data_IF_915079220828
#
_entry.id   IF_915079220828
#
_cell.length_a   1.000
_cell.length_b   1.000
_cell.length_c   1.000
_cell.angle_alpha   90.00
_cell.angle_beta   90.00
_cell.angle_gamma   90.00
#
_symmetry.space_group_name_H-M   'P 1'
#
loop_
_entity.id
_entity.type
_entity.pdbx_description
1 polymer ?
#
# COMPACT_ATOMS: atom_id res chain seq x y z
N UNK A 1 8.09 -4.11 -8.62
CA UNK A 1 7.16 -3.86 -7.73
C UNK A 1 6.61 -2.36 -7.76
N UNK A 2 5.74 -1.60 -8.07
CA UNK A 2 5.55 0.09 -7.86
C UNK A 2 4.94 0.08 -6.35
N UNK A 3 5.27 0.86 -5.90
CA UNK A 3 5.12 1.52 -4.48
C UNK A 3 4.68 3.19 -4.40
N UNK A 4 3.41 3.23 -3.53
CA UNK A 4 2.92 4.51 -3.72
C UNK A 4 2.91 5.02 -2.08
N UNK A 5 3.54 5.62 -1.75
CA UNK A 5 4.10 6.07 -0.60
C UNK A 5 3.16 7.24 -0.17
N UNK A 6 1.95 7.61 0.43
CA UNK A 6 1.13 8.78 0.62
C UNK A 6 0.72 9.07 1.89
N UNK A 7 1.05 10.66 2.72
CA UNK A 7 0.76 10.81 3.73
C UNK A 7 0.67 12.33 3.47
N UNK A 8 -0.16 13.01 4.48
CA UNK A 8 -0.47 14.54 4.17
C UNK A 8 0.81 15.55 4.81
N UNK A 9 0.89 16.41 4.00
CA UNK A 9 2.00 16.94 4.09
C UNK A 9 2.82 17.51 5.32
N UNK A 10 1.61 17.37 6.51
CA UNK A 10 2.23 17.34 7.75
C UNK A 10 3.45 16.61 7.74
N UNK A 11 3.06 15.13 7.36
CA UNK A 11 3.84 14.00 7.54
C UNK A 11 4.90 14.25 6.56
N UNK A 12 5.32 15.23 5.42
CA UNK A 12 6.18 15.38 4.54
C UNK A 12 7.65 14.57 4.91
N UNK A 13 8.15 15.11 5.82
CA UNK A 13 9.81 14.14 6.06
C UNK A 13 9.21 12.94 6.20
N UNK A 14 8.74 12.44 7.27
CA UNK A 14 8.21 11.11 7.14
C UNK A 14 7.64 10.22 5.72
N UNK A 15 7.13 10.66 4.80
CA UNK A 15 6.56 10.04 3.78
C UNK A 15 8.13 9.82 2.64
N UNK A 16 9.20 10.98 2.72
CA UNK A 16 10.24 11.19 1.76
C UNK A 16 10.95 10.28 2.37
N UNK A 17 11.24 10.14 4.34
CA UNK A 17 12.37 9.02 5.14
C UNK A 17 11.97 7.46 4.28
N UNK A 18 10.49 7.21 4.31
CA UNK A 18 10.17 6.09 4.04
C UNK A 18 10.51 5.69 2.46
N UNK A 19 10.18 6.67 1.50
CA UNK A 19 10.00 6.64 0.34
C UNK A 19 11.90 6.35 -0.12
N UNK A 20 12.78 6.63 1.00
CA UNK A 20 13.97 6.64 0.60
C UNK A 20 14.71 5.35 1.33
N UNK A 21 14.26 4.87 2.30
CA UNK A 21 14.50 3.54 2.99
C UNK A 21 14.23 2.59 1.86
N UNK A 22 12.98 2.58 1.38
CA UNK A 22 12.56 1.61 0.26
C UNK A 22 13.36 1.38 -1.05
N UNK A 23 13.43 2.69 -1.21
CA UNK A 23 14.20 2.35 -2.68
C UNK A 23 15.86 2.17 -2.82
N UNK A 24 16.07 2.50 -1.12
CA UNK A 24 17.70 2.17 -1.02
C UNK A 24 17.72 0.54 -0.70
N UNK A 25 16.73 0.10 0.13
CA UNK A 25 16.84 -1.53 0.07
C UNK A 25 16.50 -2.09 -1.18
N UNK A 26 15.39 -1.69 -1.86
CA UNK A 26 14.65 -1.83 -2.98
C UNK A 26 14.88 -1.55 -4.55
N UNK A 27 16.26 -0.94 -4.64
CA UNK A 27 16.82 -0.35 -6.02
C UNK A 27 15.86 -0.49 -7.08
N UNK A 28 15.31 -2.10 -7.06
CA UNK A 28 14.65 -2.43 -8.07
C UNK A 28 13.11 -1.96 -8.20
N UNK A 29 12.33 -1.11 -6.90
CA UNK A 29 11.43 -0.86 -7.25
C UNK A 29 11.00 0.40 -7.20
N UNK A 30 10.24 0.59 -7.99
CA UNK A 30 9.45 2.02 -8.49
C UNK A 30 8.51 3.20 -7.10
N UNK A 31 9.35 3.51 -6.38
CA UNK A 31 8.82 4.22 -5.28
C UNK A 31 8.19 5.45 -5.98
N UNK A 32 6.74 6.10 -5.83
CA UNK A 32 6.38 7.10 -6.25
C UNK A 32 5.96 7.70 -4.45
N UNK A 33 6.10 9.21 -4.49
CA UNK A 33 5.27 9.61 -2.98
C UNK A 33 4.19 10.91 -3.55
N UNK A 34 3.39 10.88 -2.77
CA UNK A 34 2.24 11.39 -2.99
C UNK A 34 1.43 12.06 -1.92
N UNK A 35 0.81 13.45 -1.97
CA UNK A 35 -0.26 13.95 -1.02
C UNK A 35 -1.46 12.80 -0.83
N UNK A 36 -1.97 12.56 0.35
CA UNK A 36 -2.98 11.50 0.67
C UNK A 36 -4.46 12.22 -0.25
N UNK A 37 -4.56 13.02 -0.41
CA UNK A 37 -5.91 13.36 -1.77
C UNK A 37 -5.54 12.84 -2.91
N UNK A 38 -4.35 13.18 -3.44
CA UNK A 38 -4.57 12.50 -4.50
C UNK A 38 -3.93 11.03 -4.77
N UNK A 39 -4.22 10.48 -3.88
CA UNK A 39 -4.22 8.56 -3.68
C UNK A 39 -4.98 7.78 -4.22
N UNK A 40 -6.39 8.57 -5.05
CA UNK A 40 -7.42 7.80 -5.66
C UNK A 40 -7.15 7.71 -7.21
N UNK A 41 -6.32 9.71 -7.16
CA UNK A 41 -6.20 9.52 -8.63
C UNK A 41 -4.49 8.69 -9.07
N UNK A 42 -4.01 8.96 -7.84
CA UNK A 42 -2.23 8.12 -8.52
C UNK A 42 -2.70 6.66 -8.20
N UNK A 43 -3.31 6.02 -7.61
CA UNK A 43 -3.83 4.34 -7.49
C UNK A 43 -4.46 4.51 -9.15
N UNK A 44 -5.33 4.84 -9.46
CA UNK A 44 -6.37 4.49 -10.78
C UNK A 44 -4.91 4.52 -12.26
N UNK A 45 -4.03 6.00 -11.82
CA UNK A 45 -2.83 6.09 -13.24
C UNK A 45 -2.04 5.39 -13.03
N UNK A 46 -1.26 4.59 -11.74
CA UNK A 46 -0.26 4.13 -11.71
C UNK A 46 -0.08 2.36 -11.28
N UNK A 47 -1.27 2.03 -11.07
CA UNK A 47 -1.81 0.52 -10.33
C UNK A 47 -0.99 0.54 -9.38
N UNK A 48 -0.68 0.83 -8.10
CA UNK A 48 0.64 0.18 -7.32
C UNK A 48 0.29 -0.35 -6.57
N UNK A 49 1.76 -1.69 -6.96
CA UNK A 49 1.33 -3.15 -5.95
C UNK A 49 1.11 -2.60 -4.88
N UNK A 50 1.80 -1.69 -3.85
CA UNK A 50 1.23 -1.37 -2.33
C UNK A 50 1.49 0.28 -2.61
N UNK A 51 0.80 0.29 -1.55
CA UNK A 51 0.00 1.34 -0.95
C UNK A 51 0.14 1.82 0.46
N UNK A 52 1.14 3.04 0.85
CA UNK A 52 1.51 2.65 2.13
C UNK A 52 0.85 4.14 2.64
N UNK A 53 -0.43 3.99 3.61
CA UNK A 53 -1.14 5.76 3.76
C UNK A 53 -1.04 5.31 5.70
N UNK A 54 -1.26 6.88 5.49
CA UNK A 54 -1.38 7.37 6.92
C UNK A 54 -2.96 6.86 7.50
N UNK A 55 -3.61 6.55 6.82
CA UNK A 55 -5.64 6.57 7.00
C UNK A 55 -5.85 5.99 6.04
N UNK A 56 -6.54 4.97 5.31
CA UNK A 56 -7.73 4.39 4.58
C UNK A 56 -8.45 5.16 4.01
N UNK A 57 -8.07 5.62 2.38
CA UNK A 57 -9.55 6.74 2.06
C UNK A 57 -10.56 5.49 1.43
N UNK A 58 -11.38 5.53 2.25
CA UNK A 58 -12.39 4.69 2.43
C UNK A 58 -12.74 4.18 0.73
N UNK A 59 -12.74 5.13 -0.36
CA UNK A 59 -12.84 4.91 -1.54
C UNK A 59 -12.19 3.79 -2.30
N UNK A 60 -11.07 3.40 -1.76
CA UNK A 60 -9.95 2.62 -3.16
C UNK A 60 -9.48 1.00 -2.60
N UNK A 61 -10.48 0.99 -2.30
CA UNK A 61 -10.74 -1.13 -1.96
C UNK A 61 -10.33 -1.83 -3.27
N UNK A 62 -9.10 -1.79 -4.09
CA UNK A 62 -8.85 -2.03 -4.97
C UNK A 62 -8.21 -3.80 -4.74
N UNK A 63 -8.66 -5.19 -5.18
CA UNK A 63 -8.03 -6.66 -4.68
C UNK A 63 -7.19 -6.96 -4.89
N UNK A 64 -6.18 -6.10 -6.01
CA UNK A 64 -4.91 -6.17 -6.65
C UNK A 64 -3.99 -5.71 -5.84
N UNK A 65 -4.36 -4.68 -4.98
CA UNK A 65 -3.52 -3.47 -4.38
C UNK A 65 -3.59 -3.57 -3.00
N UNK A 66 -2.34 -3.84 -2.58
CA UNK A 66 -2.16 -3.72 -0.85
C UNK A 66 -1.64 -2.73 -0.47
N UNK A 67 -3.12 -2.36 0.41
CA UNK A 67 -2.55 -0.99 1.33
C UNK A 67 -2.31 -1.27 3.00
N UNK A 68 -1.02 -0.46 3.08
CA UNK A 68 -0.51 -0.75 4.75
C UNK A 68 -0.69 0.82 5.07
N UNK A 69 -1.77 1.22 6.25
CA UNK A 69 -2.37 1.92 7.19
C UNK A 69 -1.16 2.47 8.10
N UNK A 70 -0.42 3.22 7.78
CA UNK A 70 0.63 3.15 8.71
C UNK A 70 -0.05 4.71 10.31
N UNK A 71 -0.20 4.01 11.29
CA UNK A 71 -0.83 5.20 12.12
C UNK A 71 0.66 6.26 12.82
N UNK A 72 -0.16 7.40 12.33
CA UNK A 72 0.95 8.60 12.79
C UNK A 72 0.94 9.04 14.07
N UNK A 73 -0.26 8.38 14.87
CA UNK A 73 -0.44 8.68 16.33
C UNK A 73 0.01 7.43 16.95
N UNK A 74 0.59 7.68 17.55
CA UNK A 74 1.45 6.24 19.18
C UNK A 74 0.56 5.98 19.56
N UNK A 75 -0.22 4.77 19.61
CA UNK A 75 -0.66 3.47 20.29
C UNK A 75 -2.04 3.45 19.33
N UNK A 76 -1.79 4.09 18.38
CA UNK A 76 -2.83 3.06 17.37
C UNK A 76 -2.26 2.34 16.67
N UNK A 77 -2.61 0.22 16.50
CA UNK A 77 -2.66 -0.15 15.96
C UNK A 77 -2.45 0.41 14.33
N UNK A 78 -1.43 -0.15 13.69
CA UNK A 78 -1.49 -0.03 12.04
C UNK A 78 -1.93 -1.14 11.18
N UNK A 79 -2.67 -0.86 10.40
CA UNK A 79 -3.80 -1.65 9.77
C UNK A 79 -3.01 -2.27 8.55
N UNK A 80 -2.46 -3.56 7.83
CA UNK A 80 -2.59 -4.15 6.50
C UNK A 80 -3.95 -4.42 5.76
N UNK A 81 -4.15 -4.12 4.45
CA UNK A 81 -5.30 -4.60 3.98
C UNK A 81 -4.54 -5.59 2.52
N UNK A 82 -4.83 -6.28 2.53
CA UNK A 82 -4.47 -7.29 1.24
C UNK A 82 -5.45 -7.95 0.72
N UNK A 83 -6.02 -7.84 -0.32
CA UNK A 83 -6.73 -8.84 -1.37
C UNK A 83 -8.12 -8.38 -0.44
N UNK A 84 -8.83 -8.02 0.29
CA UNK A 84 -9.93 -8.12 0.79
C UNK A 84 -9.70 -8.21 2.45
N UNK A 85 -8.24 -9.03 2.65
CA UNK A 85 -8.14 -9.56 3.95
C UNK A 85 -7.35 -8.09 4.67
N UNK A 86 -8.09 -7.52 6.29
CA UNK A 86 -7.39 -7.13 7.00
C UNK A 86 -6.68 -7.82 7.96
N UNK A 87 -5.29 -7.23 8.33
CA UNK A 87 -4.41 -7.62 9.31
C UNK A 87 -3.97 -6.46 10.23
N UNK A 88 -4.30 -6.27 11.89
CA UNK A 88 -3.71 -5.51 12.47
C UNK A 88 -2.44 -5.90 13.13
N UNK A 89 -1.74 -4.67 12.78
CA UNK A 89 -0.02 -5.02 13.57
C UNK A 89 -0.11 -3.41 14.49
N UNK A 90 0.38 -4.32 15.49
CA UNK A 90 0.42 -3.18 17.27
C UNK A 90 1.62 -2.25 17.16
N UNK A 91 2.55 -2.74 16.40
CA UNK A 91 3.79 -1.92 16.50
C UNK A 91 4.59 -2.44 14.86
N UNK A 92 3.60 -1.05 14.24
CA UNK A 92 4.14 -0.98 12.52
C UNK A 92 5.54 -0.46 12.66
N UNK A 93 6.11 -1.07 12.48
CA UNK A 93 7.98 -0.83 12.32
C UNK A 93 8.28 -0.78 10.80
N UNK A 94 9.57 -0.16 10.82
CA UNK A 94 9.91 -0.37 9.31
C UNK A 94 10.42 -1.59 8.62
N UNK A 95 11.10 -2.64 9.76
CA UNK A 95 11.06 -3.81 9.56
C UNK A 95 9.87 -4.31 8.93
N UNK A 96 8.94 -4.28 9.97
CA UNK A 96 7.12 -5.00 9.41
C UNK A 96 7.18 -4.51 7.69
N UNK A 97 7.33 -3.16 8.00
CA UNK A 97 6.31 -2.67 7.10
C UNK A 97 7.42 -3.32 5.34
N UNK A 98 8.64 -3.78 5.58
CA UNK A 98 9.51 -3.98 4.84
C UNK A 98 9.32 -5.20 4.87
N UNK A 99 8.50 -6.28 5.38
CA UNK A 99 8.14 -7.34 5.76
C UNK A 99 7.02 -7.96 4.91
N UNK A 100 6.14 -6.98 5.20
CA UNK A 100 4.56 -6.59 4.35
C UNK A 100 5.06 -5.92 2.61
N UNK A 101 6.14 -5.21 2.58
CA UNK A 101 6.70 -4.85 1.19
C UNK A 101 7.06 -6.42 0.37
N UNK A 102 7.91 -7.25 1.24
CA UNK A 102 8.39 -8.55 0.60
C UNK A 102 7.06 -9.72 0.80
N UNK A 103 6.43 -9.68 1.56
CA UNK A 103 4.69 -10.40 1.10
C UNK A 103 4.45 -9.92 -0.08
N UNK A 104 4.74 -8.65 -0.33
CA UNK A 104 3.50 -8.44 -1.22
C UNK A 104 4.10 -7.99 -2.52
N UNK A 105 5.52 -8.52 -2.62
CA UNK A 105 5.90 -9.29 -3.95
C UNK A 105 6.22 -10.11 -4.15
N UNK A 106 6.15 -11.46 -3.21
CA UNK A 106 6.04 -12.66 -2.75
C UNK A 106 4.41 -13.15 -3.27
N UNK A 107 3.68 -12.48 -3.01
CA UNK A 107 2.17 -12.24 -3.50
C UNK A 107 2.07 -11.97 -4.65
N UNK A 108 1.86 -12.55 -5.85
CA UNK A 108 1.96 -12.30 -7.33
C UNK A 108 0.45 -11.96 -7.04
N UNK A 109 0.02 -10.92 -7.67
CA UNK A 109 -0.97 -9.70 -7.84
C UNK A 109 -2.14 -11.69 -8.10
N UNK A 110 -3.18 -11.64 -7.19
CA UNK A 110 -4.27 -12.96 -7.46
C UNK A 110 -4.72 -12.65 -9.05
N UNK A 111 -4.30 -13.91 -9.70
CA UNK A 111 -5.36 -13.66 -10.66
C UNK A 111 -6.43 -12.87 -11.01
N UNK A 112 -6.75 -11.72 -12.05
CA UNK A 112 -8.11 -11.53 -11.53
C UNK A 112 -9.16 -12.77 -11.58
N UNK A 113 -10.27 -12.68 -10.10
CA UNK A 113 -10.97 -13.57 -10.40
C UNK A 113 -11.83 -13.58 -12.16
N UNK A 114 -11.17 -14.84 -12.42
CA UNK A 114 -11.89 -15.36 -14.03
C UNK A 114 -13.43 -14.77 -13.69
N UNK A 115 -13.57 -13.77 -14.70
CA UNK A 115 -15.31 -13.10 -14.62
C UNK A 115 -15.90 -14.35 -14.75
N UNK A 116 -17.33 -14.66 -13.66
CA UNK A 116 -18.45 -14.68 -14.07
C UNK A 116 -18.59 -15.00 -15.18
N UNK A 117 -19.02 -16.47 -15.80
CA UNK A 117 -19.17 -17.64 -16.28
C UNK A 117 -20.37 -17.15 -16.76
N UNK A 118 -20.90 -16.37 -17.85
CA UNK A 118 -21.91 -16.48 -18.60
C UNK A 118 -22.80 -17.43 -19.15
N UNK A 119 -24.06 -18.08 -18.02
CA UNK A 119 -24.55 -19.21 -18.61
C UNK A 119 -24.27 -19.46 -20.24
N UNK A 120 -24.36 -20.03 -20.74
CA UNK A 120 -24.10 -20.42 -22.25
C UNK A 120 -25.17 -21.26 -22.15
N UNK A 121 -26.41 -20.80 -23.65
CA UNK A 121 -27.87 -21.26 -23.38
C UNK A 121 -28.61 -22.53 -23.84
#
# INVERSE_FOLDING_TARGET
MRVLVAFGDEYRSYREAIARAIQALRPSARVTVSPLEAVPAQVYRLEPHVVICASRSEGTADPNTTWVTVPTEEGVPGTISCGGFLREVGDLSLTELLAVLDEAEDFPALPPRSEDRPARP
#
